data_IF_780426228092
#
_entry.id   IF_780426228092
#
_cell.length_a   1.000
_cell.length_b   1.000
_cell.length_c   1.000
_cell.angle_alpha   90.00
_cell.angle_beta   90.00
_cell.angle_gamma   90.00
#
_symmetry.space_group_name_H-M   'P 1'
#
loop_
_entity.id
_entity.type
_entity.pdbx_description
1 polymer ?
#
# COMPACT_ATOMS: atom_id res chain seq x y z
N UNK A 1 5.04 23.43 -6.09
CA UNK A 1 3.24 23.26 -6.21
C UNK A 1 3.07 22.88 -7.95
N UNK A 2 4.07 22.81 -8.46
CA UNK A 2 4.05 22.22 -9.97
C UNK A 2 4.42 20.72 -9.80
N UNK A 3 5.13 20.12 -8.76
CA UNK A 3 5.65 19.23 -8.59
C UNK A 3 4.40 17.82 -8.02
N UNK A 4 3.65 18.59 -7.38
CA UNK A 4 2.31 17.84 -6.83
C UNK A 4 1.10 17.63 -7.70
N UNK A 5 1.42 18.10 -9.00
CA UNK A 5 0.47 18.17 -10.13
C UNK A 5 0.52 16.95 -10.94
N UNK A 6 2.50 16.57 -10.69
CA UNK A 6 2.45 15.42 -11.69
C UNK A 6 2.18 14.18 -10.97
N UNK A 7 2.41 14.39 -9.59
CA UNK A 7 1.89 12.90 -9.06
C UNK A 7 0.34 12.61 -8.67
N UNK A 8 -0.40 13.39 -9.19
CA UNK A 8 -1.85 13.28 -9.20
C UNK A 8 -1.78 12.72 -11.14
N UNK A 9 -1.13 12.86 -11.45
CA UNK A 9 -1.09 12.75 -12.91
C UNK A 9 -0.90 10.88 -13.13
N UNK A 10 -0.04 10.73 -12.31
CA UNK A 10 0.57 8.75 -12.68
C UNK A 10 -0.42 8.37 -11.77
N UNK A 11 -1.06 8.50 -10.77
CA UNK A 11 -2.39 8.03 -9.96
C UNK A 11 -3.61 7.71 -11.41
N UNK A 12 -4.01 8.90 -11.80
CA UNK A 12 -4.63 8.92 -12.83
C UNK A 12 -4.44 7.71 -14.04
N UNK A 13 -3.40 8.32 -14.41
CA UNK A 13 -2.69 7.84 -15.84
C UNK A 13 -2.44 6.22 -15.01
N UNK A 14 -1.81 5.49 -13.98
CA UNK A 14 -2.08 4.23 -13.23
C UNK A 14 -3.13 3.61 -13.62
N UNK A 15 -4.22 4.29 -12.99
CA UNK A 15 -5.72 3.89 -12.79
C UNK A 15 -6.17 3.56 -14.28
N UNK A 16 -6.07 4.65 -15.35
CA UNK A 16 -6.45 4.62 -17.01
C UNK A 16 -6.04 3.06 -17.90
N UNK A 17 -4.87 3.22 -17.61
CA UNK A 17 -3.64 2.34 -17.63
C UNK A 17 -4.19 0.69 -17.20
N UNK A 18 -4.70 0.42 -16.29
CA UNK A 18 -5.11 -0.62 -15.63
C UNK A 18 -6.47 -0.87 -16.17
N UNK A 19 -7.53 0.27 -16.51
CA UNK A 19 -8.74 -0.17 -16.62
C UNK A 19 -9.07 -0.09 -18.35
N UNK A 20 -8.74 0.65 -19.26
CA UNK A 20 -8.62 1.20 -20.65
C UNK A 20 -7.39 0.10 -21.55
N UNK A 21 -5.96 -0.29 -21.25
CA UNK A 21 -5.40 -0.97 -21.97
C UNK A 21 -5.32 -2.44 -21.34
N UNK A 22 -5.18 -2.27 -20.17
CA UNK A 22 -4.91 -3.67 -19.30
C UNK A 22 -6.14 -5.05 -19.36
N UNK A 23 -7.18 -4.71 -18.97
CA UNK A 23 -8.55 -5.87 -18.65
C UNK A 23 -8.55 -5.83 -20.36
N UNK A 24 -8.36 -5.43 -21.33
CA UNK A 24 -8.73 -5.93 -22.86
C UNK A 24 -7.87 -6.74 -22.87
N UNK A 25 -6.40 -6.53 -22.53
CA UNK A 25 -5.44 -7.68 -23.71
C UNK A 25 -5.03 -8.85 -22.20
N UNK A 26 -5.31 -8.55 -21.20
CA UNK A 26 -5.22 -9.70 -20.15
C UNK A 26 -6.69 -10.80 -20.48
N UNK A 27 -8.04 -9.85 -20.98
CA UNK A 27 -9.16 -10.78 -21.11
C UNK A 27 -8.53 -11.51 -22.39
N UNK A 28 -8.02 -11.02 -23.78
CA UNK A 28 -7.74 -11.30 -24.98
C UNK A 28 -6.62 -12.61 -24.90
N UNK A 29 -5.48 -12.36 -24.18
CA UNK A 29 -4.91 -13.47 -23.70
C UNK A 29 -4.86 -14.77 -22.88
N UNK A 30 -6.01 -14.16 -22.14
CA UNK A 30 -6.53 -15.33 -21.76
C UNK A 30 -7.85 -16.18 -22.47
N UNK A 31 -8.65 -15.27 -23.41
CA UNK A 31 -9.34 -16.48 -24.51
C UNK A 31 -8.37 -16.57 -25.06
N UNK A 32 -7.40 -16.22 -26.17
CA UNK A 32 -6.44 -17.22 -26.99
C UNK A 32 -5.88 -18.33 -26.37
N UNK A 33 -5.14 -18.80 -25.16
CA UNK A 33 -4.48 -19.55 -23.92
C UNK A 33 -5.59 -20.84 -23.87
N UNK A 34 -7.32 -19.99 -23.60
CA UNK A 34 -8.29 -21.29 -23.60
C UNK A 34 -8.76 -21.60 -24.98
N UNK A 35 -8.68 -20.99 -26.11
CA UNK A 35 -9.17 -21.69 -27.41
C UNK A 35 -7.58 -22.63 -27.98
N UNK A 36 -5.99 -22.37 -28.08
CA UNK A 36 -5.43 -23.12 -28.43
C UNK A 36 -4.92 -24.63 -27.84
N UNK A 37 -5.60 -24.85 -26.70
CA UNK A 37 -5.53 -25.77 -25.30
C UNK A 37 -6.84 -26.77 -26.12
N UNK A 38 -7.92 -26.16 -26.35
CA UNK A 38 -9.41 -27.18 -26.08
C UNK A 38 -8.88 -28.12 -27.63
N UNK A 39 -7.65 -27.89 -28.71
CA UNK A 39 -7.07 -28.79 -29.56
C UNK A 39 -5.81 -29.45 -29.89
N UNK A 40 -5.04 -29.55 -28.90
CA UNK A 40 -4.50 -30.65 -28.22
C UNK A 40 -4.82 -31.87 -27.85
N UNK A 41 -4.83 -33.05 -28.37
CA UNK A 41 -5.13 -34.05 -27.72
C UNK A 41 -3.84 -35.35 -27.86
N UNK A 42 -3.32 -35.91 -26.54
CA UNK A 42 -2.47 -36.99 -26.56
C UNK A 42 -3.07 -37.79 -25.13
N UNK A 43 -2.61 -38.94 -25.36
CA UNK A 43 -2.75 -39.75 -23.44
C UNK A 43 -1.96 -39.52 -22.62
N UNK A 44 -0.90 -39.42 -22.50
CA UNK A 44 0.04 -39.28 -21.33
C UNK A 44 0.28 -37.19 -20.99
N UNK A 45 -1.19 -37.20 -21.60
CA UNK A 45 -1.21 -35.07 -20.91
C UNK A 45 -1.93 -35.43 -19.90
N UNK A 46 -2.53 -36.50 -19.44
CA UNK A 46 -3.76 -36.26 -17.95
C UNK A 46 -3.45 -35.42 -16.74
N UNK A 47 -2.45 -35.66 -16.58
CA UNK A 47 -1.77 -35.29 -14.98
C UNK A 47 -1.41 -33.58 -15.64
N UNK A 48 -0.80 -33.02 -16.71
CA UNK A 48 -0.38 -31.80 -17.10
C UNK A 48 -1.63 -30.94 -17.55
N UNK A 49 -2.52 -31.80 -18.02
CA UNK A 49 -3.70 -31.50 -18.44
C UNK A 49 -5.04 -30.70 -17.18
N UNK A 50 -4.61 -31.23 -16.05
CA UNK A 50 -5.31 -31.59 -15.05
C UNK A 50 -5.01 -30.47 -14.49
N UNK A 51 -3.49 -29.95 -13.81
CA UNK A 51 -2.40 -29.15 -14.03
C UNK A 51 -2.60 -27.66 -14.42
N UNK A 52 -3.02 -27.91 -15.50
CA UNK A 52 -3.60 -27.09 -16.37
C UNK A 52 -4.27 -25.99 -16.45
N UNK A 53 -5.30 -27.07 -16.25
CA UNK A 53 -6.97 -26.85 -15.55
C UNK A 53 -7.24 -26.31 -14.50
N UNK A 54 -6.26 -26.64 -13.55
CA UNK A 54 -6.65 -25.94 -12.36
C UNK A 54 -5.21 -24.66 -12.35
N UNK A 55 -4.69 -23.71 -13.37
CA UNK A 55 -3.95 -22.78 -13.32
C UNK A 55 -4.59 -21.98 -14.22
N UNK A 56 -5.81 -22.72 -15.04
CA UNK A 56 -6.25 -22.02 -16.15
C UNK A 56 -7.47 -21.19 -15.10
N UNK A 57 -7.85 -22.41 -14.30
CA UNK A 57 -9.32 -21.84 -12.88
C UNK A 57 -8.95 -20.85 -12.45
N UNK A 58 -7.47 -20.77 -12.15
CA UNK A 58 -6.80 -19.80 -10.53
C UNK A 58 -6.73 -18.80 -11.77
N UNK A 59 -6.47 -18.60 -12.91
CA UNK A 59 -6.54 -17.06 -13.54
C UNK A 59 -7.62 -16.59 -13.96
N UNK A 60 -8.76 -17.55 -14.06
CA UNK A 60 -10.28 -17.27 -13.96
C UNK A 60 -10.88 -16.14 -12.96
N UNK A 61 -10.33 -17.24 -11.22
CA UNK A 61 -10.32 -16.28 -10.03
C UNK A 61 -9.72 -15.61 -9.97
N UNK A 62 -8.41 -15.01 -10.17
CA UNK A 62 -7.94 -14.20 -10.20
C UNK A 62 -8.66 -12.91 -11.08
N UNK A 63 -9.18 -13.18 -12.16
CA UNK A 63 -10.15 -12.15 -13.09
C UNK A 63 -11.03 -11.38 -12.49
N UNK A 64 -11.71 -12.69 -12.31
CA UNK A 64 -13.41 -12.24 -11.94
C UNK A 64 -13.56 -11.78 -10.27
N UNK A 65 -12.84 -12.70 -9.79
CA UNK A 65 -12.45 -12.29 -7.95
C UNK A 65 -11.92 -11.18 -7.35
N UNK A 66 -10.64 -11.46 -7.94
CA UNK A 66 -9.58 -11.05 -7.07
C UNK A 66 -9.50 -9.40 -7.80
N UNK A 67 -9.07 -9.00 -8.89
CA UNK A 67 -8.88 -8.28 -9.63
C UNK A 67 -9.73 -6.58 -9.18
N UNK A 68 -11.45 -7.04 -9.31
CA UNK A 68 -12.04 -6.36 -8.92
C UNK A 68 -12.10 -5.73 -7.46
N UNK A 69 -11.43 -6.73 -6.78
CA UNK A 69 -11.37 -6.25 -5.37
C UNK A 69 -10.10 -5.14 -5.07
N UNK A 70 -9.31 -5.97 -5.79
CA UNK A 70 -7.83 -5.11 -5.89
C UNK A 70 -7.58 -3.60 -6.26
N UNK A 71 -9.12 -3.83 -7.41
CA UNK A 71 -9.35 -2.04 -7.55
C UNK A 71 -9.92 -1.72 -6.95
N UNK A 72 -10.92 -2.01 -5.83
CA UNK A 72 -11.21 -1.19 -4.92
C UNK A 72 -10.80 -0.84 -3.98
N UNK A 73 -10.08 -1.41 -3.55
CA UNK A 73 -8.27 -1.48 -2.54
C UNK A 73 -7.83 -0.49 -3.38
N UNK A 74 -7.67 0.07 -4.11
CA UNK A 74 -6.54 0.83 -4.87
C UNK A 74 -7.06 1.94 -4.83
N UNK A 75 -8.60 2.35 -5.11
CA UNK A 75 -9.78 3.43 -4.99
C UNK A 75 -9.58 3.56 -3.49
N UNK A 76 -9.45 3.08 -2.66
CA UNK A 76 -9.51 3.71 -1.26
C UNK A 76 -8.42 3.96 -0.78
N UNK A 77 -6.81 3.67 -1.76
CA UNK A 77 -5.68 4.11 -1.22
C UNK A 77 -5.91 5.27 -1.88
N UNK A 78 -6.48 5.31 -3.37
CA UNK A 78 -6.38 7.41 -3.70
C UNK A 78 -6.97 8.01 -2.89
N UNK A 79 -8.42 7.74 -2.08
CA UNK A 79 -9.24 8.62 -1.09
C UNK A 79 -8.45 8.90 -0.04
N UNK A 80 -8.05 7.79 0.65
CA UNK A 80 -6.92 8.05 1.79
C UNK A 80 -5.64 8.85 1.47
N UNK A 81 -4.84 8.76 0.48
CA UNK A 81 -4.00 9.67 -0.03
C UNK A 81 -4.34 10.67 -0.12
N UNK A 82 -5.71 11.58 -0.65
CA UNK A 82 -5.90 12.91 -0.48
C UNK A 82 -6.10 13.52 1.12
N UNK A 83 -6.73 12.24 1.65
CA UNK A 83 -6.88 12.95 3.38
C UNK A 83 -5.60 12.56 3.92
N UNK A 84 -4.67 12.21 3.77
CA UNK A 84 -3.57 11.78 4.35
C UNK A 84 -2.66 13.34 3.91
N UNK A 85 -3.11 14.04 2.89
CA UNK A 85 -1.89 15.05 1.93
C UNK A 85 -2.79 16.05 3.15
N UNK A 86 -4.00 16.09 3.08
CA UNK A 86 -4.60 17.09 3.99
C UNK A 86 -4.14 17.25 5.38
N UNK A 87 -4.44 16.16 6.37
CA UNK A 87 -3.37 15.98 7.76
C UNK A 87 -2.16 16.17 7.57
N UNK A 88 -1.24 16.16 6.66
CA UNK A 88 0.37 16.47 6.70
C UNK A 88 -0.16 18.05 6.78
N UNK A 89 -0.60 19.04 5.89
CA UNK A 89 -1.10 20.41 5.85
C UNK A 89 -1.93 20.77 6.97
N UNK A 90 -2.63 20.03 7.80
CA UNK A 90 -3.40 20.41 8.89
C UNK A 90 -2.14 20.60 10.18
N UNK A 91 -1.48 19.36 10.03
CA UNK A 91 -0.12 19.23 11.40
C UNK A 91 0.55 20.98 11.03
N UNK A 92 0.75 21.06 10.07
CA UNK A 92 1.89 22.49 10.05
C UNK A 92 0.85 23.93 10.51
N UNK A 93 0.01 23.97 10.22
CA UNK A 93 -1.24 25.24 9.96
C UNK A 93 -1.86 24.81 11.30
N UNK A 94 -1.53 23.58 12.29
CA UNK A 94 -2.26 23.58 13.42
C UNK A 94 -4.39 23.60 13.92
N UNK A 95 -4.63 22.82 12.44
CA UNK A 95 -5.94 23.00 12.14
C UNK A 95 -6.73 21.91 12.97
N UNK A 96 -7.46 21.96 13.39
CA UNK A 96 -8.45 21.13 14.69
C UNK A 96 -8.71 19.72 13.26
N UNK A 97 -8.87 18.47 13.62
CA UNK A 97 -9.53 17.75 12.81
C UNK A 97 -11.11 17.90 12.59
N UNK A 98 -11.94 17.65 11.32
CA UNK A 98 -13.15 17.48 11.45
C UNK A 98 -13.92 16.39 12.02
N UNK A 99 -15.27 15.99 12.31
CA UNK A 99 -15.83 14.68 12.13
C UNK A 99 -16.16 14.48 11.03
N UNK A 100 -16.17 15.37 10.13
CA UNK A 100 -16.43 14.33 8.67
C UNK A 100 -15.42 13.27 7.92
N UNK A 101 -14.22 14.35 8.45
CA UNK A 101 -12.75 13.50 7.94
C UNK A 101 -12.66 11.76 9.12
N UNK A 102 -12.79 11.50 10.48
CA UNK A 102 -13.42 11.24 11.08
C UNK A 102 -14.40 9.59 10.37
N UNK A 103 -15.59 10.32 10.09
CA UNK A 103 -16.52 9.25 9.58
C UNK A 103 -16.49 8.64 7.56
N UNK A 104 -15.21 9.52 7.53
CA UNK A 104 -14.53 9.00 5.98
C UNK A 104 -13.79 7.75 6.37
N UNK A 105 -12.91 8.15 7.32
CA UNK A 105 -11.62 7.22 7.87
C UNK A 105 -12.64 5.79 8.08
N UNK A 106 -13.10 6.61 8.83
CA UNK A 106 -13.95 4.66 9.35
C UNK A 106 -14.67 4.20 8.27
N UNK A 107 -15.56 4.87 7.22
CA UNK A 107 -15.93 4.20 5.78
C UNK A 107 -14.71 3.28 5.19
N UNK A 108 -13.98 4.42 5.09
CA UNK A 108 -12.84 3.64 4.49
C UNK A 108 -11.52 2.28 5.12
N UNK A 109 -11.72 2.35 6.30
CA UNK A 109 -11.46 1.03 7.09
C UNK A 109 -12.15 0.11 6.93
N UNK A 110 -13.56 0.21 6.81
CA UNK A 110 -14.82 -1.12 6.94
C UNK A 110 -14.47 -1.56 5.34
N UNK A 111 -14.81 -0.73 3.98
CA UNK A 111 -14.35 -1.38 2.75
C UNK A 111 -12.87 -2.07 2.53
N UNK A 112 -12.02 -1.79 3.01
CA UNK A 112 -10.96 -2.53 2.69
C UNK A 112 -10.58 -3.58 3.75
N UNK A 113 -11.28 -3.85 4.91
CA UNK A 113 -11.87 -4.92 5.46
C UNK A 113 -12.23 -6.05 5.22
N UNK A 114 -13.54 -5.33 4.51
CA UNK A 114 -14.67 -6.13 3.26
C UNK A 114 -13.67 -6.77 2.25
N UNK A 115 -13.09 -5.52 1.48
CA UNK A 115 -12.39 -6.41 0.16
C UNK A 115 -11.14 -7.31 0.64
N UNK A 116 -10.02 -7.03 1.52
CA UNK A 116 -9.31 -7.68 1.99
C UNK A 116 -10.02 -9.11 2.53
N UNK A 117 -11.33 -9.09 2.92
CA UNK A 117 -11.69 -10.64 3.14
C UNK A 117 -11.93 -11.66 1.97
N UNK A 118 -12.72 -10.63 1.23
CA UNK A 118 -13.03 -11.60 -0.32
C UNK A 118 -11.31 -11.92 -0.72
N UNK A 119 -10.78 -11.82 -0.93
CA UNK A 119 -9.29 -11.75 -1.31
C UNK A 119 -8.23 -12.39 -0.84
N UNK A 120 -8.44 -12.55 0.52
CA UNK A 120 -7.16 -12.83 1.59
C UNK A 120 -7.10 -14.18 1.20
N UNK A 121 -7.73 -15.54 0.58
CA UNK A 121 -7.46 -16.59 0.52
C UNK A 121 -6.48 -16.91 -0.86
N UNK A 122 -6.46 -15.93 -1.97
CA UNK A 122 -6.27 -15.60 -3.29
C UNK A 122 -4.43 -15.28 -2.96
N UNK A 123 -4.45 -14.35 -1.95
CA UNK A 123 -3.35 -13.67 -2.32
C UNK A 123 -2.20 -13.79 -1.57
N UNK A 124 -0.83 -14.16 -1.86
CA UNK A 124 0.00 -14.42 -0.79
C UNK A 124 -0.15 -13.50 0.44
N UNK A 125 0.94 -14.25 1.22
CA UNK A 125 1.27 -13.98 2.87
C UNK A 125 1.61 -12.41 2.53
N UNK A 126 2.91 -12.01 2.10
CA UNK A 126 3.55 -10.75 2.27
C UNK A 126 1.92 -9.82 1.51
N UNK A 127 1.96 -9.91 0.81
CA UNK A 127 0.43 -8.90 0.09
C UNK A 127 -0.56 -8.61 0.69
N UNK A 128 -0.93 -9.61 1.44
CA UNK A 128 -1.92 -9.46 2.87
C UNK A 128 -1.35 -8.89 3.72
N UNK A 129 0.07 -9.21 4.51
CA UNK A 129 0.18 -8.45 4.95
C UNK A 129 0.57 -6.82 4.74
N UNK A 130 1.05 -6.50 3.40
CA UNK A 130 0.97 -4.71 3.50
C UNK A 130 -0.19 -4.28 2.97
N UNK A 131 -1.62 -4.90 2.34
CA UNK A 131 -3.06 -4.10 2.17
C UNK A 131 -3.21 -4.32 4.13
N UNK A 132 -2.92 -4.87 4.58
CA UNK A 132 -3.16 -4.95 6.15
C UNK A 132 -2.44 -3.56 6.59
N UNK A 133 -1.46 -3.75 6.34
CA UNK A 133 -0.28 -2.46 7.06
C UNK A 133 -1.33 -1.04 6.31
N UNK A 134 -1.95 -0.84 4.93
CA UNK A 134 -2.69 0.18 4.74
C UNK A 134 -4.23 0.06 5.69
N UNK A 135 -4.61 -0.98 5.72
CA UNK A 135 -5.90 -0.86 6.82
C UNK A 135 -5.08 0.01 8.18
N UNK A 136 -4.05 -0.92 8.49
CA UNK A 136 -3.98 0.14 9.96
C UNK A 136 -3.51 1.36 9.93
N UNK A 137 -2.46 1.85 8.77
CA UNK A 137 -2.55 3.25 8.65
C UNK A 137 -3.92 4.09 8.65
N UNK A 138 -4.99 3.83 7.83
CA UNK A 138 -6.19 4.15 7.69
C UNK A 138 -6.76 3.86 8.89
N UNK A 139 -6.47 3.30 9.95
CA UNK A 139 -7.14 2.92 11.74
C UNK A 139 -6.90 3.97 12.07
N UNK A 140 -5.04 4.01 12.36
CA UNK A 140 -4.64 4.59 12.79
C UNK A 140 -4.24 6.57 12.67
N UNK A 141 -5.17 6.57 11.52
CA UNK A 141 -4.71 8.03 10.94
C UNK A 141 -5.20 8.77 12.03
N UNK A 142 -4.96 10.46 12.19
CA UNK A 142 -5.64 11.62 12.44
C UNK A 142 -5.33 11.94 14.03
N UNK A 143 -4.40 10.85 15.02
CA UNK A 143 -3.71 11.81 15.81
C UNK A 143 -4.38 13.42 16.25
N UNK A 144 -4.78 14.15 17.04
CA UNK A 144 -4.62 14.95 17.22
C UNK A 144 -3.71 16.35 16.92
N UNK A 145 -3.88 17.15 15.32
CA UNK A 145 -3.33 17.67 14.79
C UNK A 145 -1.92 18.53 15.80
N UNK A 146 -2.47 19.05 16.40
CA UNK A 146 -1.90 20.07 17.29
C UNK A 146 -1.21 19.00 18.50
N UNK A 147 -1.04 17.83 18.50
CA UNK A 147 -0.46 17.15 19.34
C UNK A 147 1.02 16.83 18.52
N UNK A 148 0.59 16.11 17.89
CA UNK A 148 1.48 15.76 16.31
C UNK A 148 2.43 17.25 16.03
N UNK A 149 2.09 18.52 15.91
CA UNK A 149 2.41 19.37 15.76
C UNK A 149 3.53 19.82 16.79
N UNK A 150 2.78 19.67 18.20
CA UNK A 150 3.30 20.39 19.42
C UNK A 150 4.79 19.46 19.87
N UNK A 151 4.79 18.42 19.37
CA UNK A 151 5.49 16.91 19.38
C UNK A 151 6.75 17.15 18.77
N UNK A 152 6.60 17.57 17.16
CA UNK A 152 7.36 17.50 16.18
C UNK A 152 7.69 18.95 15.94
N UNK A 153 7.34 20.37 16.89
CA UNK A 153 7.91 21.45 17.29
C UNK A 153 9.55 21.39 17.86
N UNK A 154 9.22 20.02 19.09
CA UNK A 154 10.74 19.80 19.48
C UNK A 154 11.94 19.77 18.83
N UNK A 155 11.37 19.38 17.82
CA UNK A 155 12.35 18.50 16.81
C UNK A 155 13.46 19.59 15.87
N UNK A 156 12.20 20.81 15.91
CA UNK A 156 12.93 21.62 14.80
C UNK A 156 13.04 21.31 13.25
N UNK A 157 13.06 20.25 12.82
CA UNK A 157 13.21 19.21 11.33
C UNK A 157 11.87 19.55 10.98
N UNK A 158 10.01 20.03 11.14
CA UNK A 158 8.96 19.46 11.37
C UNK A 158 8.61 19.20 9.66
N UNK A 159 8.94 20.48 8.94
CA UNK A 159 9.17 19.97 7.23
C UNK A 159 9.16 18.64 6.78
N UNK A 160 10.83 18.25 7.33
CA UNK A 160 11.67 17.26 6.96
C UNK A 160 10.99 15.64 7.57
N UNK A 161 10.34 16.20 8.34
CA UNK A 161 9.51 14.95 9.27
C UNK A 161 8.27 14.69 8.08
N UNK A 162 7.88 15.26 7.36
CA UNK A 162 6.71 15.50 6.88
C UNK A 162 6.86 15.04 5.34
N UNK A 163 8.11 15.18 4.93
CA UNK A 163 8.78 15.25 3.58
C UNK A 163 8.64 13.74 4.01
N UNK A 164 9.29 13.00 4.95
CA UNK A 164 9.68 11.94 4.91
C UNK A 164 8.03 10.94 5.16
N UNK A 165 7.17 11.64 5.87
CA UNK A 165 6.22 10.58 5.64
C UNK A 165 5.79 10.42 4.67
N UNK A 166 5.32 11.60 3.77
CA UNK A 166 4.82 11.54 2.23
C UNK A 166 5.79 10.39 1.77
N UNK A 167 7.25 10.32 1.86
CA UNK A 167 8.21 8.76 1.11
C UNK A 167 7.67 7.71 1.67
N UNK A 168 7.40 7.81 2.95
CA UNK A 168 7.03 6.42 3.42
C UNK A 168 5.74 5.75 3.16
N UNK A 169 4.66 6.52 3.12
CA UNK A 169 3.43 6.68 2.27
C UNK A 169 3.32 5.27 0.74
N UNK A 170 4.70 6.60 0.16
CA UNK A 170 4.83 6.52 -1.16
C UNK A 170 5.28 5.08 -1.55
N UNK A 171 6.32 4.40 -0.31
CA UNK A 171 6.99 3.13 -0.65
C UNK A 171 5.71 2.04 -0.25
N UNK A 172 4.85 2.28 0.92
CA UNK A 172 3.48 1.12 0.89
C UNK A 172 2.75 1.29 -0.42
N UNK A 173 3.18 2.30 -1.23
CA UNK A 173 1.79 2.65 -2.34
C UNK A 173 2.63 1.98 -3.82
N UNK A 174 4.04 2.12 -3.65
CA UNK A 174 4.86 1.55 -4.82
C UNK A 174 4.62 -0.40 -4.38
N UNK A 175 4.41 -0.07 -3.21
CA UNK A 175 4.94 -2.41 -2.85
C UNK A 175 3.37 -2.56 -3.32
N UNK A 176 2.18 -1.88 -3.14
CA UNK A 176 0.81 -2.59 -3.87
C UNK A 176 1.06 -2.82 -5.05
N UNK A 177 1.47 -1.89 -6.08
CA UNK A 177 1.11 -1.45 -7.38
C UNK A 177 2.27 -2.64 -7.79
N UNK A 178 3.62 -2.93 -6.97
CA UNK A 178 4.91 -3.65 -7.77
C UNK A 178 4.09 -4.89 -7.49
N UNK A 179 3.17 -5.24 -6.25
CA UNK A 179 2.86 -6.65 -5.94
C UNK A 179 1.43 -6.96 -6.69
N UNK A 180 0.75 -6.00 -7.20
CA UNK A 180 -0.22 -6.82 -8.04
C UNK A 180 0.37 -7.42 -9.00
N UNK A 181 1.18 -6.05 -9.96
CA UNK A 181 1.88 -6.68 -11.72
C UNK A 181 2.23 -8.12 -11.10
N UNK A 182 3.26 -8.15 -9.97
CA UNK A 182 3.89 -10.01 -9.97
C UNK A 182 2.68 -10.89 -9.85
N UNK A 183 1.58 -10.55 -8.84
CA UNK A 183 0.43 -11.28 -8.71
C UNK A 183 -0.09 -11.79 -10.44
N UNK A 184 -0.47 -10.51 -10.97
CA UNK A 184 -1.01 -10.47 -12.42
C UNK A 184 -0.08 -11.33 -13.86
N UNK A 185 0.95 -11.64 -12.78
CA UNK A 185 2.54 -12.08 -14.34
C UNK A 185 2.15 -11.31 -14.90
N UNK A 186 2.26 -9.86 -15.11
CA UNK A 186 2.87 -8.80 -15.84
C UNK A 186 4.23 -8.48 -15.79
N UNK A 187 5.09 -8.74 -14.93
CA UNK A 187 6.35 -9.22 -15.14
C UNK A 187 7.17 -10.69 -15.37
N UNK A 188 8.17 -10.51 -15.71
CA UNK A 188 9.08 -11.75 -15.90
C UNK A 188 9.14 -12.82 -14.89
N UNK A 189 8.32 -13.37 -14.48
CA UNK A 189 8.53 -14.72 -13.55
C UNK A 189 9.96 -14.31 -12.97
N UNK A 190 10.18 -13.89 -11.57
CA UNK A 190 10.50 -14.20 -9.93
C UNK A 190 10.55 -13.26 -9.63
N UNK A 191 9.82 -11.84 -9.40
CA UNK A 191 10.06 -11.47 -7.82
C UNK A 191 9.54 -11.98 -6.79
N UNK A 192 10.35 -12.89 -5.82
CA UNK A 192 9.62 -12.75 -4.25
C UNK A 192 9.06 -12.02 -3.50
N UNK A 193 7.95 -12.10 -3.14
CA UNK A 193 7.42 -10.71 -2.44
C UNK A 193 8.12 -10.07 -1.62
N UNK A 194 9.36 -10.69 -0.75
CA UNK A 194 10.29 -10.02 0.40
C UNK A 194 11.42 -9.01 -0.48
N UNK A 195 11.23 -9.22 -1.98
CA UNK A 195 12.42 -9.07 -3.14
C UNK A 195 11.91 -7.72 -3.31
N UNK A 196 10.21 -7.70 -3.42
CA UNK A 196 9.53 -6.01 -4.02
C UNK A 196 9.96 -5.39 -2.76
N UNK A 197 9.35 -5.80 -1.47
CA UNK A 197 9.36 -5.09 -0.44
C UNK A 197 10.59 -4.51 -0.30
N UNK A 198 12.06 -5.10 -0.07
CA UNK A 198 13.39 -4.64 -0.15
C UNK A 198 13.83 -3.35 -0.84
N UNK A 199 13.19 -3.36 -2.77
CA UNK A 199 13.49 -2.35 -2.98
C UNK A 199 12.80 -1.59 -3.09
N UNK A 200 11.77 -1.13 -1.97
CA UNK A 200 10.77 -0.29 -1.92
C UNK A 200 11.14 -0.13 -0.30
N UNK A 201 12.47 0.08 -0.02
CA UNK A 201 12.73 0.46 1.44
C UNK A 201 11.78 -0.43 2.56
N UNK A 202 11.38 -1.62 2.51
CA UNK A 202 10.17 -2.38 3.50
C UNK A 202 10.85 -3.86 3.33
N UNK A 203 10.24 -3.86 4.78
CA UNK A 203 10.44 -5.15 5.23
C UNK A 203 9.53 -6.08 5.55
N UNK A 204 9.29 -7.49 6.07
CA UNK A 204 8.63 -8.23 6.81
C UNK A 204 9.57 -8.27 8.02
N UNK A 205 8.90 -7.94 9.11
CA UNK A 205 9.19 -8.82 10.42
C UNK A 205 8.44 -8.94 11.71
N UNK A 206 8.53 -10.10 11.67
CA UNK A 206 7.41 -10.65 12.52
C UNK A 206 6.03 -10.05 12.30
N UNK A 207 5.57 -10.70 11.04
CA UNK A 207 4.27 -10.36 10.53
C UNK A 207 3.77 -9.21 10.55
N UNK A 208 5.05 -8.27 10.28
CA UNK A 208 4.56 -6.78 10.22
C UNK A 208 5.03 -6.25 8.98
N UNK A 209 4.57 -5.27 8.10
CA UNK A 209 5.74 -4.25 7.26
C UNK A 209 6.55 -2.86 8.14
N UNK A 210 7.57 -3.13 7.85
CA UNK A 210 8.64 -2.29 8.37
C UNK A 210 9.21 -1.23 7.40
N UNK A 211 9.40 -0.26 7.71
CA UNK A 211 10.37 0.70 6.97
C UNK A 211 12.05 0.35 7.38
N UNK A 212 12.87 0.33 6.28
CA UNK A 212 14.45 0.30 6.00
C UNK A 212 14.57 1.47 6.01
N UNK A 213 14.30 2.28 5.50
CA UNK A 213 14.98 3.67 5.20
C UNK A 213 15.82 4.62 6.62
N UNK A 214 16.63 4.87 6.30
CA UNK A 214 17.64 5.15 7.43
C UNK A 214 17.32 6.59 7.57
N UNK A 215 17.84 7.17 8.62
CA UNK A 215 17.70 8.67 9.39
C UNK A 215 16.57 8.80 10.42
N UNK A 216 16.63 9.31 11.31
CA UNK A 216 15.42 9.55 12.59
C UNK A 216 14.28 10.12 11.81
N UNK A 217 14.43 11.39 10.79
CA UNK A 217 13.21 12.01 10.43
C UNK A 217 12.03 10.55 9.57
N UNK A 218 12.18 9.39 9.39
CA UNK A 218 11.42 8.70 9.01
C UNK A 218 11.20 7.40 10.19
N UNK A 219 12.19 7.35 11.32
CA UNK A 219 11.57 6.55 12.33
C UNK A 219 10.62 7.47 12.86
N UNK A 220 10.71 8.51 13.48
CA UNK A 220 10.12 9.41 13.78
C UNK A 220 8.26 9.55 12.91
N UNK A 221 8.39 9.82 11.99
CA UNK A 221 7.42 10.00 10.66
C UNK A 221 6.39 8.60 10.61
N UNK A 222 6.76 7.61 11.13
CA UNK A 222 6.60 5.84 10.90
C UNK A 222 5.58 6.17 12.21
N UNK A 223 6.47 5.89 13.28
CA UNK A 223 6.11 6.17 14.64
C UNK A 223 5.10 7.42 15.41
N UNK A 224 5.01 8.30 14.83
CA UNK A 224 4.39 9.65 15.56
C UNK A 224 3.14 10.03 14.80
N UNK A 225 3.21 9.63 13.01
CA UNK A 225 2.41 10.39 11.99
C UNK A 225 1.41 8.86 11.35
N UNK A 226 2.39 8.08 11.11
CA UNK A 226 1.38 7.08 10.32
C UNK A 226 1.33 5.74 10.96
N UNK A 227 1.65 5.68 12.01
CA UNK A 227 1.30 4.66 13.03
C UNK A 227 1.31 4.50 14.36
N UNK A 228 1.25 5.99 14.63
CA UNK A 228 0.54 6.31 16.03
C UNK A 228 0.31 5.39 17.15
N UNK A 229 -0.42 4.99 16.74
CA UNK A 229 -1.38 3.82 18.05
C UNK A 229 -0.85 2.24 18.22
N UNK A 230 0.67 2.16 17.37
CA UNK A 230 1.27 1.26 17.59
C UNK A 230 2.32 1.11 18.20
N UNK A 231 2.76 2.42 18.71
CA UNK A 231 3.94 2.72 19.10
C UNK A 231 3.54 3.30 20.55
N UNK A 232 4.03 2.82 21.40
CA UNK A 232 4.32 3.65 23.14
C UNK A 232 4.73 4.87 23.41
N UNK A 233 4.29 5.47 24.09
CA UNK A 233 4.66 6.45 24.47
C UNK A 233 6.30 6.37 25.04
N UNK A 234 6.88 5.97 25.24
CA UNK A 234 8.07 5.60 26.28
C UNK A 234 9.15 5.54 24.49
N UNK A 235 8.97 4.73 23.71
CA UNK A 235 9.43 4.73 22.27
C UNK A 235 9.87 5.65 21.61
N UNK A 236 8.30 6.91 20.87
CA UNK A 236 8.13 7.74 21.14
C UNK A 236 9.04 8.75 22.06
N UNK A 237 9.21 8.98 22.72
CA UNK A 237 10.17 9.94 23.65
C UNK A 237 11.39 9.77 23.99
N UNK A 238 12.20 8.66 23.59
CA UNK A 238 13.24 7.72 23.13
C UNK A 238 14.11 8.54 22.08
N UNK A 239 13.12 8.04 20.63
CA UNK A 239 13.48 8.63 19.52
C UNK A 239 13.00 10.06 19.63
N UNK A 240 12.59 11.07 20.86
CA UNK A 240 12.65 12.57 20.93
C UNK A 240 14.06 12.92 21.33
N UNK A 241 14.07 12.56 22.58
CA UNK A 241 15.55 12.60 23.10
C UNK A 241 16.73 12.03 22.23
N UNK A 242 16.82 11.38 21.24
CA UNK A 242 17.71 11.02 20.37
C UNK A 242 18.09 11.84 19.34
N UNK A 243 16.89 12.73 18.88
CA UNK A 243 17.16 14.41 18.26
C UNK A 243 17.50 15.29 18.48
N UNK A 244 16.95 15.40 20.23
CA UNK A 244 17.63 16.42 20.91
C UNK A 244 19.00 16.05 21.04
N UNK A 245 19.62 15.00 21.26
CA UNK A 245 21.15 14.54 21.86
C UNK A 245 21.89 14.80 20.19
N UNK A 246 21.30 14.62 19.44
CA UNK A 246 21.98 14.76 17.91
C UNK A 246 22.31 16.17 17.95
N UNK A 247 20.91 17.26 17.79
CA UNK A 247 21.44 18.28 17.77
C UNK A 247 22.37 19.41 18.61
N UNK A 248 23.02 18.71 19.49
CA UNK A 248 24.00 19.41 20.43
C UNK A 248 25.32 18.97 19.78
N UNK A 249 25.72 17.96 19.22
CA UNK A 249 27.03 17.64 18.62
C UNK A 249 27.06 18.43 17.61
#
# INVERSE_FOLDING_TARGET
MLESIGQIGLGVVLGFVLNHLFLPFYKELISHKFEKNKNQDNHNLQLERELLYKDLEFEKIKLERVLPELENINNILYEHRMMFNTYLYWIINKCGNTKEIEEERVELDKKIIISLSKVSLYIPMEFRLLINSYRKLISCSWMPTQTVSDTLRQTGEIEKILSSAHDLYDDISAAFYEMNKNFLGLVKKTDDYSLILANLKLKLENNQIKTIREGIEYQIAWKTILFHEYYDLAEKVELLEKVKKSNKE
#
